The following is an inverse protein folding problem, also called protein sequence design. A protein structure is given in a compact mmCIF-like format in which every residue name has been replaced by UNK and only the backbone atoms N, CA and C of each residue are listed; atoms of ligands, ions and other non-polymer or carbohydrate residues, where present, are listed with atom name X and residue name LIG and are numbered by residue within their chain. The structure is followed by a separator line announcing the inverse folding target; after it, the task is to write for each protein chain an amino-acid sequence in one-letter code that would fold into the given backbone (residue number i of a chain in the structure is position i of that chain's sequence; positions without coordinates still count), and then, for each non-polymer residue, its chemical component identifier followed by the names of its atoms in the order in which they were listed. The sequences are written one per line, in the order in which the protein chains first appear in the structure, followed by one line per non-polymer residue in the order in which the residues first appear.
data_IF_512352237298
#
_entry.id   IF_512352237298
#
_cell.length_a   1.000
_cell.length_b   1.000
_cell.length_c   1.000
_cell.angle_alpha   90.00
_cell.angle_beta   90.00
_cell.angle_gamma   90.00
#
_symmetry.space_group_name_H-M   'P 1'
#
loop_
_entity.id
_entity.type
_entity.pdbx_description
1 polymer ?
#
# COMPACT_ATOMS: atom_id res chain seq x y z
N UNK A 1 -65.86 -17.04 -46.35
CA UNK A 1 -65.75 -17.73 -45.34
C UNK A 1 -64.43 -16.59 -44.55
N UNK A 2 -65.10 -15.54 -43.51
CA UNK A 2 -64.13 -14.68 -43.18
C UNK A 2 -63.98 -15.11 -41.22
N UNK A 3 -62.67 -15.65 -41.33
CA UNK A 3 -61.97 -15.79 -39.70
C UNK A 3 -61.89 -14.49 -39.10
N UNK A 4 -62.16 -14.21 -38.13
CA UNK A 4 -62.25 -12.51 -36.84
C UNK A 4 -61.14 -12.37 -36.24
N UNK A 5 -60.12 -11.35 -36.72
CA UNK A 5 -59.77 -11.06 -35.66
C UNK A 5 -59.53 -10.76 -34.51
N UNK A 6 -59.01 -11.10 -33.31
CA UNK A 6 -58.98 -10.88 -32.04
C UNK A 6 -57.53 -10.23 -31.47
N UNK A 7 -57.84 -8.78 -31.51
CA UNK A 7 -57.13 -7.63 -30.84
C UNK A 7 -57.03 -7.98 -29.11
N UNK A 8 -56.02 -8.62 -28.88
CA UNK A 8 -56.16 -8.35 -27.15
C UNK A 8 -55.13 -7.21 -26.47
N UNK A 9 -55.96 -6.34 -25.89
CA UNK A 9 -55.27 -5.45 -25.19
C UNK A 9 -54.73 -5.50 -24.11
N UNK A 10 -53.08 -5.44 -24.52
CA UNK A 10 -52.30 -5.72 -23.44
C UNK A 10 -52.33 -4.59 -22.39
N UNK A 11 -52.93 -4.21 -21.33
CA UNK A 11 -52.86 -2.96 -20.25
C UNK A 11 -51.44 -2.93 -20.06
N UNK A 12 -50.62 -1.99 -20.26
CA UNK A 12 -49.32 -1.77 -19.79
C UNK A 12 -49.82 -1.05 -18.47
N UNK A 13 -49.62 -1.91 -17.81
CA UNK A 13 -49.58 -1.34 -15.90
C UNK A 13 -48.25 -0.54 -15.74
N UNK A 14 -48.23 0.78 -15.90
CA UNK A 14 -47.22 1.84 -15.84
C UNK A 14 -46.99 1.95 -14.26
N UNK A 15 -46.03 0.95 -13.92
CA UNK A 15 -45.54 1.61 -12.46
C UNK A 15 -44.95 2.57 -11.86
N UNK A 16 -45.55 3.63 -11.88
CA UNK A 16 -45.05 4.85 -11.06
C UNK A 16 -43.96 4.07 -9.68
N UNK A 17 -42.42 4.22 -10.27
CA UNK A 17 -42.04 4.25 -9.04
C UNK A 17 -41.60 5.25 -8.30
N UNK A 18 -42.11 5.57 -7.61
CA UNK A 18 -41.72 6.87 -6.28
C UNK A 18 -40.19 7.21 -6.67
N UNK A 19 -39.61 7.46 -6.66
CA UNK A 19 -38.09 7.75 -6.61
C UNK A 19 -38.28 8.97 -5.44
N UNK A 20 -38.19 7.90 -4.26
CA UNK A 20 -38.11 8.51 -2.83
C UNK A 20 -36.28 8.74 -2.99
N UNK A 21 -36.10 9.63 -3.31
CA UNK A 21 -34.68 10.39 -2.70
C UNK A 21 -34.49 10.10 -1.64
N UNK A 22 -33.84 9.16 -1.19
CA UNK A 22 -32.78 8.89 0.38
C UNK A 22 -31.93 9.78 -0.19
N UNK A 23 -32.35 11.25 -0.04
CA UNK A 23 -31.31 12.17 0.38
C UNK A 23 -30.81 12.01 2.24
N UNK A 24 -30.02 11.18 1.86
CA UNK A 24 -28.80 10.61 2.83
C UNK A 24 -28.46 12.10 3.50
N UNK A 25 -28.57 12.90 4.34
CA UNK A 25 -28.07 14.04 4.62
C UNK A 25 -26.71 13.83 4.79
N UNK A 26 -26.05 14.69 3.96
CA UNK A 26 -24.57 14.51 4.09
C UNK A 26 -24.54 15.42 5.11
N UNK A 27 -23.87 14.55 5.95
CA UNK A 27 -23.74 16.13 7.43
C UNK A 27 -22.63 16.56 6.88
N UNK A 28 -22.08 18.29 7.56
CA UNK A 28 -21.74 18.93 7.15
C UNK A 28 -19.99 18.15 6.55
N UNK A 29 -19.48 18.74 5.97
CA UNK A 29 -18.19 17.52 5.19
C UNK A 29 -17.28 17.69 6.60
N UNK A 30 -16.78 16.86 7.37
CA UNK A 30 -15.59 16.94 8.67
C UNK A 30 -14.80 17.65 8.51
N UNK A 31 -15.22 18.31 9.80
CA UNK A 31 -14.04 19.48 9.96
C UNK A 31 -12.50 19.21 9.79
N UNK A 32 -11.74 19.59 9.00
CA UNK A 32 -10.65 19.53 8.94
C UNK A 32 -9.45 20.20 9.47
N UNK A 33 -8.87 19.51 10.70
CA UNK A 33 -8.16 20.51 11.46
C UNK A 33 -6.74 20.68 11.29
N UNK A 34 -6.11 21.72 11.60
CA UNK A 34 -4.44 21.56 10.78
C UNK A 34 -4.06 22.53 12.34
N UNK A 35 -3.06 22.25 12.76
CA UNK A 35 -2.16 22.95 13.59
C UNK A 35 -0.58 22.42 13.21
N UNK A 36 0.39 23.16 13.57
CA UNK A 36 1.69 22.85 13.68
C UNK A 36 2.74 22.46 12.36
N UNK A 37 2.11 22.35 11.69
CA UNK A 37 2.18 21.75 10.30
C UNK A 37 1.59 20.22 9.82
N UNK A 38 0.98 19.98 11.13
CA UNK A 38 -0.08 18.39 10.54
C UNK A 38 -1.45 19.21 10.52
N UNK A 39 -1.83 17.82 9.73
CA UNK A 39 -3.37 18.29 10.24
C UNK A 39 -4.55 16.47 9.86
N UNK A 40 -5.65 16.52 10.36
CA UNK A 40 -6.26 15.75 10.50
C UNK A 40 -8.13 15.85 9.21
N UNK A 41 -7.30 15.16 8.20
CA UNK A 41 -8.67 14.93 7.37
C UNK A 41 -9.90 13.52 7.06
N UNK A 42 -11.04 14.00 6.49
CA UNK A 42 -11.63 12.70 6.82
C UNK A 42 -11.75 11.85 7.73
N UNK A 43 -12.14 12.84 9.11
CA UNK A 43 -12.29 12.66 10.60
C UNK A 43 -13.25 12.34 10.92
N UNK A 44 -13.30 11.74 12.42
CA UNK A 44 -15.06 12.83 13.26
C UNK A 44 -14.68 12.81 14.77
N UNK A 45 -15.37 12.64 15.48
CA UNK A 45 -15.42 12.64 16.97
C UNK A 45 -16.33 11.25 17.61
N UNK A 46 -15.56 10.58 18.01
CA UNK A 46 -16.28 9.78 19.18
C UNK A 46 -16.14 10.38 20.31
N UNK A 47 -17.57 9.01 20.84
CA UNK A 47 -18.26 9.56 22.47
C UNK A 47 -16.54 9.73 22.76
N UNK A 48 -16.95 10.82 24.48
CA UNK A 48 -15.70 11.47 25.22
C UNK A 48 -14.81 12.63 24.91
N UNK A 49 -15.49 13.10 23.15
CA UNK A 49 -14.63 13.63 22.47
C UNK A 49 -13.34 13.51 22.02
N UNK A 50 -13.23 12.22 21.71
CA UNK A 50 -12.00 11.70 21.06
C UNK A 50 -12.23 12.07 19.17
N UNK A 51 -10.80 12.78 19.16
CA UNK A 51 -10.73 13.27 17.22
C UNK A 51 -10.13 12.41 16.85
N UNK A 52 -10.74 11.87 15.76
CA UNK A 52 -9.81 11.18 14.61
C UNK A 52 -9.87 11.61 13.35
N UNK A 53 -8.49 10.97 12.63
CA UNK A 53 -8.59 11.03 11.28
C UNK A 53 -7.51 10.77 10.57
N UNK A 54 -7.36 11.13 9.33
CA UNK A 54 -6.11 11.01 8.45
C UNK A 54 -5.03 11.44 8.60
N UNK A 55 -3.79 10.95 8.73
CA UNK A 55 -3.08 12.16 9.02
C UNK A 55 -1.97 12.87 7.73
N UNK A 56 -2.15 14.59 8.39
CA UNK A 56 -1.70 15.13 6.89
C UNK A 56 -0.15 15.64 7.65
N UNK A 57 0.44 15.76 6.67
CA UNK A 57 1.93 16.52 7.04
C UNK A 57 2.32 17.49 5.88
N UNK A 58 2.08 18.73 6.62
CA UNK A 58 2.95 19.92 5.56
C UNK A 58 4.26 19.77 5.00
N UNK A 59 4.68 19.80 4.10
CA UNK A 59 6.09 20.49 3.71
C UNK A 59 6.56 21.55 2.83
N UNK A 60 7.61 22.46 2.75
CA UNK A 60 7.57 23.01 1.99
C UNK A 60 8.74 22.87 1.19
N UNK A 61 9.19 21.50 1.08
CA UNK A 61 10.14 20.91 0.41
C UNK A 61 9.61 20.92 -1.31
N UNK A 62 10.31 21.46 -1.84
CA UNK A 62 9.47 21.09 -3.62
C UNK A 62 9.42 19.75 -4.51
N UNK A 63 10.61 18.70 -4.00
CA UNK A 63 10.14 17.15 -3.93
C UNK A 63 8.57 16.51 -3.14
N UNK A 64 8.28 17.14 -2.51
CA UNK A 64 7.02 17.21 -1.74
C UNK A 64 6.13 17.96 -2.51
N UNK A 65 6.17 19.08 -2.57
CA UNK A 65 5.18 20.29 -2.99
C UNK A 65 4.85 20.03 -4.71
N UNK A 66 5.84 19.21 -5.20
CA UNK A 66 5.90 19.34 -6.99
C UNK A 66 6.26 20.87 -7.30
N UNK A 67 6.98 21.63 -6.90
CA UNK A 67 7.36 22.89 -6.89
C UNK A 67 6.29 23.85 -7.28
N UNK A 68 5.27 23.45 -6.46
CA UNK A 68 4.35 24.77 -5.64
C UNK A 68 4.83 25.60 -4.63
N UNK A 69 4.75 26.43 -4.97
CA UNK A 69 4.94 28.01 -3.68
C UNK A 69 4.39 27.59 -2.57
N UNK A 70 4.71 27.63 -1.43
CA UNK A 70 4.19 27.50 -0.08
C UNK A 70 4.06 26.20 0.35
N UNK A 71 3.44 25.67 1.62
CA UNK A 71 3.34 24.59 2.64
C UNK A 71 2.20 23.51 1.74
N UNK A 72 2.41 22.62 1.59
CA UNK A 72 1.69 21.67 0.80
C UNK A 72 1.66 20.27 2.01
N UNK A 73 0.32 19.94 2.00
CA UNK A 73 -0.04 19.09 3.01
C UNK A 73 -0.24 17.33 1.92
N UNK A 74 0.19 16.74 2.61
CA UNK A 74 0.03 15.10 1.57
C UNK A 74 -0.14 14.19 3.15
N UNK A 75 -1.30 13.31 2.63
CA UNK A 75 -1.48 11.92 3.32
C UNK A 75 -0.03 11.49 4.09
N UNK A 76 -0.09 10.53 4.84
CA UNK A 76 0.78 9.78 5.40
C UNK A 76 0.79 8.52 5.05
N UNK A 77 1.47 7.41 4.55
CA UNK A 77 1.85 6.08 4.40
C UNK A 77 1.59 5.69 6.06
N UNK A 78 0.52 4.63 6.37
CA UNK A 78 0.58 3.74 7.38
C UNK A 78 1.65 2.80 7.23
N UNK A 79 3.12 3.18 6.84
CA UNK A 79 4.32 3.06 6.65
C UNK A 79 4.31 1.61 7.94
N UNK A 80 5.98 0.97 8.04
CA UNK A 80 6.24 0.27 8.98
C UNK A 80 6.34 0.81 10.19
N UNK A 81 7.07 1.92 9.80
CA UNK A 81 7.82 3.16 11.31
C UNK A 81 6.39 3.60 11.71
N UNK A 82 5.28 4.04 11.22
CA UNK A 82 4.60 4.93 11.91
C UNK A 82 4.29 3.94 12.92
N UNK A 83 4.09 4.16 14.22
CA UNK A 83 4.16 3.29 15.74
C UNK A 83 3.04 4.48 15.99
N UNK A 84 2.92 3.86 17.36
CA UNK A 84 1.66 4.61 18.51
C UNK A 84 3.06 5.67 19.18
N UNK A 85 3.99 5.83 18.57
CA UNK A 85 5.09 6.89 19.79
C UNK A 85 4.62 7.58 18.54
N UNK A 86 4.82 7.88 17.21
CA UNK A 86 4.60 8.68 16.06
C UNK A 86 3.11 8.89 16.30
N UNK A 87 2.19 8.27 16.81
CA UNK A 87 0.66 8.67 16.53
C UNK A 87 0.55 9.44 17.77
N UNK A 88 1.42 9.24 18.67
CA UNK A 88 1.09 10.22 19.92
C UNK A 88 1.91 11.46 20.27
N UNK A 89 2.83 11.36 19.52
CA UNK A 89 3.76 12.85 19.34
C UNK A 89 2.86 13.86 17.85
N UNK A 90 1.83 13.14 17.10
CA UNK A 90 1.12 14.27 16.11
C UNK A 90 0.22 14.46 16.94
N UNK A 91 -0.21 13.65 17.97
CA UNK A 91 -1.76 14.36 18.50
C UNK A 91 -1.22 15.33 19.78
N UNK A 92 0.30 15.66 20.11
CA UNK A 92 0.95 16.18 21.15
C UNK A 92 1.00 17.78 20.05
N UNK A 93 1.38 17.54 18.86
CA UNK A 93 2.12 18.93 17.85
C UNK A 93 0.10 19.67 17.65
N UNK A 94 -0.90 18.51 17.69
CA UNK A 94 -2.28 18.75 17.12
C UNK A 94 -3.08 19.58 18.46
N UNK A 95 -2.40 19.76 19.86
CA UNK A 95 -2.30 19.91 21.00
C UNK A 95 -3.15 19.18 22.24
N UNK A 96 -3.05 17.71 21.75
CA UNK A 96 -3.72 16.74 22.42
C UNK A 96 -3.12 16.06 23.89
N UNK A 97 -3.62 16.07 25.06
CA UNK A 97 -2.44 15.00 25.38
C UNK A 97 -2.21 13.72 25.50
N UNK A 98 -2.95 13.23 24.55
CA UNK A 98 -2.62 11.48 24.32
C UNK A 98 -3.35 10.97 23.01
N UNK A 99 -2.32 10.26 22.11
CA UNK A 99 -2.67 9.49 21.12
C UNK A 99 -2.72 8.57 20.65
N UNK A 100 -3.11 7.39 19.73
CA UNK A 100 -2.76 6.33 19.54
C UNK A 100 -2.78 6.11 17.67
N UNK A 101 -2.56 5.28 17.50
CA UNK A 101 -2.96 4.97 15.95
C UNK A 101 -4.21 4.38 15.81
N UNK A 102 -5.12 5.27 14.75
CA UNK A 102 -6.90 4.65 14.18
C UNK A 102 -6.76 3.90 13.38
N UNK A 103 -7.12 2.74 13.30
CA UNK A 103 -7.40 1.67 12.20
C UNK A 103 -9.03 2.01 11.84
N UNK A 104 -10.04 2.85 11.76
CA UNK A 104 -10.72 2.74 11.16
C UNK A 104 -10.95 2.94 9.47
N UNK A 105 -11.74 2.03 8.49
CA UNK A 105 -11.41 1.79 7.16
C UNK A 105 -11.90 3.64 6.90
N UNK A 106 -12.63 4.58 7.70
CA UNK A 106 -13.66 5.33 7.30
C UNK A 106 -12.19 6.86 6.96
N UNK A 107 -11.09 6.40 7.84
CA UNK A 107 -10.03 7.37 8.22
C UNK A 107 -8.59 6.76 6.97
N UNK A 108 -8.88 5.70 7.32
CA UNK A 108 -7.41 4.65 6.48
C UNK A 108 -7.10 4.46 5.34
N UNK A 109 -8.44 4.93 4.37
CA UNK A 109 -8.79 4.35 2.54
C UNK A 109 -8.03 5.68 1.98
N UNK A 110 -7.91 5.22 0.80
CA UNK A 110 -7.17 6.02 -0.17
C UNK A 110 -8.51 6.62 -1.33
N UNK A 111 -8.86 8.27 -0.82
CA UNK A 111 -9.77 8.77 -1.69
C UNK A 111 -8.98 9.18 -2.64
N UNK A 112 -9.45 8.87 -4.05
CA UNK A 112 -8.86 8.71 -5.56
C UNK A 112 -8.32 10.03 -5.75
N UNK A 113 -7.64 10.97 -5.27
CA UNK A 113 -7.51 12.73 -5.67
C UNK A 113 -6.04 13.09 -4.32
N UNK A 114 -6.14 12.23 -3.51
CA UNK A 114 -4.84 13.29 -2.78
C UNK A 114 -3.56 13.11 -3.19
N UNK A 115 -2.95 13.72 -3.66
CA UNK A 115 -1.48 13.90 -4.31
C UNK A 115 -0.45 12.46 -3.71
N UNK A 116 0.39 12.08 -4.12
CA UNK A 116 1.34 10.49 -3.61
C UNK A 116 1.70 10.94 -2.31
N UNK A 117 1.05 10.19 -0.76
CA UNK A 117 1.10 9.88 0.12
C UNK A 117 2.71 10.01 0.46
N UNK A 118 3.06 10.95 1.80
CA UNK A 118 4.53 10.51 1.79
C UNK A 118 4.55 9.13 2.82
N UNK A 119 6.13 8.95 3.28
CA UNK A 119 6.46 7.75 3.85
C UNK A 119 7.35 7.93 4.73
N UNK A 120 7.50 7.14 5.49
CA UNK A 120 8.91 7.30 6.24
C UNK A 120 8.62 8.09 7.49
N UNK A 121 7.45 8.51 8.15
CA UNK A 121 7.44 10.21 8.91
C UNK A 121 8.09 9.45 10.54
N UNK A 122 9.13 10.17 10.48
CA UNK A 122 10.09 10.05 11.65
C UNK A 122 10.35 11.63 12.46
N UNK A 123 9.81 11.26 13.91
CA UNK A 123 10.06 12.85 14.55
C UNK A 123 10.53 12.01 15.84
N UNK A 124 11.66 13.36 16.50
CA UNK A 124 12.22 13.31 17.73
C UNK A 124 12.07 14.80 18.28
N UNK A 125 12.92 14.53 19.38
CA UNK A 125 12.61 15.87 20.40
C UNK A 125 13.91 16.48 20.14
N UNK A 126 13.88 17.61 19.87
CA UNK A 126 14.98 18.88 19.40
C UNK A 126 15.74 18.76 20.68
N UNK A 127 15.81 18.50 21.82
CA UNK A 127 16.47 18.73 23.34
C UNK A 127 16.94 17.21 23.21
N UNK A 128 16.70 15.67 22.10
CA UNK A 128 16.64 14.41 22.76
C UNK A 128 18.45 13.98 21.39
N UNK A 129 18.72 15.05 20.41
CA UNK A 129 19.85 15.40 19.44
C UNK A 129 20.62 16.18 20.81
N UNK A 130 21.84 14.48 21.40
CA UNK A 130 23.18 14.82 21.72
C UNK A 130 23.85 16.23 20.81
N UNK A 131 24.14 17.00 20.71
CA UNK A 131 25.24 17.84 20.08
C UNK A 131 26.43 16.74 18.59
N UNK A 132 25.90 15.89 18.02
CA UNK A 132 26.22 15.29 16.90
C UNK A 132 25.56 16.15 15.43
N UNK A 133 26.18 17.04 15.52
CA UNK A 133 26.98 17.69 14.43
C UNK A 133 26.64 17.51 12.94
N UNK A 134 24.97 17.95 12.65
CA UNK A 134 24.61 18.61 11.49
C UNK A 134 24.27 19.87 11.14
N UNK A 135 24.65 21.06 11.49
CA UNK A 135 23.96 22.46 11.66
C UNK A 135 25.14 22.30 10.68
N UNK A 136 24.55 22.55 9.20
CA UNK A 136 24.79 23.19 7.97
C UNK A 136 23.84 24.09 7.59
N UNK A 137 22.87 25.20 8.79
CA UNK A 137 22.25 25.95 7.77
C UNK A 137 21.85 26.99 8.58
N UNK A 138 22.54 27.74 9.08
CA UNK A 138 22.98 29.33 9.73
C UNK A 138 22.68 30.43 8.38
N UNK A 139 21.91 30.99 8.82
CA UNK A 139 21.80 32.90 8.08
C UNK A 139 22.79 33.16 7.85
N UNK A 140 23.35 33.10 6.71
CA UNK A 140 24.73 34.13 6.33
C UNK A 140 24.56 34.60 5.21
N UNK A 141 24.16 35.91 4.86
CA UNK A 141 24.35 36.65 4.15
C UNK A 141 26.00 36.45 4.19
N UNK A 142 26.61 36.39 2.86
CA UNK A 142 27.89 36.65 2.18
C UNK A 142 29.37 36.20 2.89
N UNK A 143 29.75 34.75 2.14
CA UNK A 143 31.25 34.67 1.83
C UNK A 143 31.43 33.28 1.20
N UNK A 144 31.72 33.48 0.09
CA UNK A 144 32.52 32.16 -0.97
C UNK A 144 33.35 32.33 -0.65
N UNK A 145 33.79 30.76 0.36
CA UNK A 145 35.28 29.69 0.02
C UNK A 145 34.97 28.64 0.06
N UNK A 146 35.81 28.05 -0.60
CA UNK A 146 36.15 26.44 -0.87
C UNK A 146 36.61 25.40 -0.26
N UNK A 147 36.19 24.13 -0.44
CA UNK A 147 36.87 22.89 0.04
C UNK A 147 36.99 22.37 1.18
N UNK A 148 36.35 21.62 1.64
CA UNK A 148 37.37 19.70 1.55
C UNK A 148 35.46 18.43 1.70
N UNK A 149 36.48 17.52 0.39
CA UNK A 149 35.70 16.44 0.07
C UNK A 149 36.08 15.55 1.68
N UNK A 150 34.60 15.07 1.80
CA UNK A 150 34.64 13.93 3.13
C UNK A 150 33.94 12.96 2.41
N UNK A 151 33.75 12.23 1.78
CA UNK A 151 32.89 11.21 1.23
C UNK A 151 32.10 10.57 1.95
N UNK A 152 31.04 10.77 3.14
CA UNK A 152 30.49 10.48 3.65
C UNK A 152 29.08 10.69 2.44
N UNK A 153 28.64 9.41 2.29
CA UNK A 153 27.18 9.25 0.68
C UNK A 153 26.30 9.82 1.72
N UNK A 154 25.84 10.55 1.59
CA UNK A 154 24.89 11.79 2.25
C UNK A 154 23.73 10.68 1.93
N UNK A 155 22.89 9.72 2.44
CA UNK A 155 21.75 9.23 2.99
C UNK A 155 20.80 10.72 3.33
N UNK A 156 21.25 11.81 3.44
CA UNK A 156 20.55 12.60 3.29
C UNK A 156 19.77 13.77 2.48
N UNK A 157 19.75 12.94 1.34
CA UNK A 157 19.27 13.28 0.01
C UNK A 157 18.21 12.97 -0.23
N UNK A 158 17.66 11.67 0.12
CA UNK A 158 16.03 11.28 0.20
C UNK A 158 15.21 11.97 0.84
N UNK A 159 15.07 12.43 2.45
CA UNK A 159 14.58 12.65 3.42
C UNK A 159 13.71 14.38 2.60
N UNK A 160 12.44 14.87 3.36
CA UNK A 160 12.15 16.30 3.06
C UNK A 160 11.71 16.15 4.91
N UNK A 161 12.20 17.95 5.24
CA UNK A 161 11.41 18.18 6.42
C UNK A 161 9.82 18.52 6.59
N UNK A 162 8.97 18.07 7.95
CA UNK A 162 7.94 18.58 7.69
C UNK A 162 8.16 20.16 8.55
N UNK A 163 6.77 21.12 8.15
CA UNK A 163 6.79 22.26 8.58
C UNK A 163 6.14 22.87 9.31
N UNK A 164 6.77 22.40 10.86
CA UNK A 164 6.83 22.40 12.24
C UNK A 164 7.70 23.88 12.98
N UNK A 165 6.63 24.20 13.49
CA UNK A 165 7.10 25.67 14.25
C UNK A 165 8.13 25.26 15.22
N UNK A 166 9.34 26.23 15.34
CA UNK A 166 10.56 25.86 16.55
C UNK A 166 10.23 25.42 17.80
N UNK A 167 9.24 26.53 18.22
CA UNK A 167 8.51 25.91 19.44
C UNK A 167 7.27 24.51 19.86
N UNK A 168 7.25 23.92 18.92
CA UNK A 168 7.13 22.53 19.28
C UNK A 168 7.85 21.66 19.70
N UNK A 169 9.11 22.30 19.98
CA UNK A 169 10.75 21.17 20.08
C UNK A 169 10.16 19.83 19.60
N UNK A 170 9.89 19.58 18.02
CA UNK A 170 9.78 18.16 17.99
C UNK A 170 10.80 19.00 16.19
N UNK A 171 11.27 17.90 15.84
CA UNK A 171 12.04 18.07 14.30
C UNK A 171 11.31 16.88 13.12
N UNK A 172 10.67 16.52 12.50
CA UNK A 172 9.86 15.65 11.90
C UNK A 172 10.77 15.58 10.62
N UNK A 173 11.01 14.43 10.01
CA UNK A 173 11.40 14.30 8.64
C UNK A 173 10.13 13.41 8.01
N UNK A 174 10.45 13.41 6.69
CA UNK A 174 9.78 12.36 5.94
C UNK A 174 10.52 11.38 4.63
N UNK A 175 10.34 10.75 4.13
CA UNK A 175 10.80 10.30 2.29
C UNK A 175 10.40 11.09 1.52
N UNK A 176 10.71 11.29 0.59
CA UNK A 176 10.52 12.17 -0.45
C UNK A 176 10.04 11.41 -1.35
N UNK A 177 11.21 10.32 -1.56
CA UNK A 177 10.58 8.94 -2.29
C UNK A 177 9.52 7.78 -1.43
N UNK A 178 8.03 8.45 -2.25
CA UNK A 178 6.97 7.20 -0.79
C UNK A 178 7.23 6.20 -2.02
N UNK A 179 7.49 5.00 -1.13
CA UNK A 179 7.48 4.22 -1.43
C UNK A 179 5.77 3.23 -1.36
N UNK A 180 5.33 4.15 -1.01
CA UNK A 180 3.57 3.64 -0.44
C UNK A 180 2.92 3.46 -1.83
N UNK A 181 2.16 1.82 -1.55
CA UNK A 181 1.82 1.17 -2.90
C UNK A 181 0.29 1.92 -2.54
N UNK A 182 -0.27 2.38 -4.04
CA UNK A 182 -1.70 2.71 -4.38
C UNK A 182 -2.29 1.86 -3.48
N UNK A 183 -2.34 0.84 -2.64
CA UNK A 183 -3.32 0.09 -1.99
C UNK A 183 -2.85 -0.25 -0.90
N UNK A 184 -2.03 0.22 -0.26
CA UNK A 184 -1.20 0.33 1.31
C UNK A 184 -2.04 1.20 1.97
N UNK A 185 -2.87 1.56 3.25
CA UNK A 185 -3.32 1.74 4.14
C UNK A 185 -2.68 3.08 4.47
N UNK A 186 -3.32 4.16 4.04
CA UNK A 186 -3.30 6.12 5.39
C UNK A 186 -3.05 5.92 6.80
N UNK A 187 -1.90 6.63 7.21
CA UNK A 187 -2.14 6.73 8.80
C UNK A 187 -2.75 7.51 8.97
N UNK A 188 -3.95 6.91 10.29
CA UNK A 188 -4.59 7.55 10.75
C UNK A 188 -4.51 7.49 12.44
N UNK A 189 -4.67 8.77 13.10
CA UNK A 189 -4.62 8.55 14.54
C UNK A 189 -6.09 8.83 15.00
N UNK A 190 -6.34 9.06 16.36
CA UNK A 190 -7.32 9.18 17.26
C UNK A 190 -6.72 10.24 18.94
N UNK A 191 -6.43 11.38 18.77
CA UNK A 191 -6.41 11.98 20.04
C UNK A 191 -7.29 12.72 21.05
N UNK A 192 -7.22 12.81 21.93
CA UNK A 192 -7.90 13.04 23.00
C UNK A 192 -6.89 13.71 24.45
N UNK A 193 -7.48 14.69 24.95
CA UNK A 193 -7.59 15.52 26.51
C UNK A 193 -7.31 14.46 27.57
N UNK A 194 -7.62 13.43 27.32
CA UNK A 194 -8.55 12.61 28.25
C UNK A 194 -7.24 10.76 27.95
N UNK A 195 -7.33 9.76 28.84
CA UNK A 195 -6.16 8.87 28.72
C UNK A 195 -7.20 8.09 27.71
N UNK A 196 -6.88 7.24 26.45
CA UNK A 196 -7.93 6.77 25.53
C UNK A 196 -8.12 5.41 26.09
N UNK A 197 -9.46 4.90 26.34
CA UNK A 197 -9.72 3.35 26.50
C UNK A 197 -8.68 2.59 25.80
N UNK A 198 -8.62 1.71 26.55
CA UNK A 198 -8.01 0.01 26.36
C UNK A 198 -8.66 -0.05 24.57
N UNK A 199 -8.13 -0.69 23.93
CA UNK A 199 -8.27 -1.08 22.63
C UNK A 199 -9.36 -2.11 22.10
N UNK A 200 -10.63 -1.81 21.60
CA UNK A 200 -11.24 -3.71 21.87
C UNK A 200 -10.75 -4.53 21.69
N UNK A 201 -11.13 -5.41 22.19
CA UNK A 201 -10.39 -6.76 22.06
C UNK A 201 -10.96 -7.29 20.83
N UNK A 202 -10.05 -7.59 19.97
CA UNK A 202 -10.64 -8.22 18.57
C UNK A 202 -11.82 -9.61 18.59
N UNK A 203 -12.86 -9.14 17.49
CA UNK A 203 -14.24 -9.61 17.79
C UNK A 203 -13.82 -11.14 17.06
N UNK A 204 -14.64 -12.53 18.10
CA UNK A 204 -14.07 -13.78 18.10
C UNK A 204 -14.62 -14.07 16.66
N UNK A 205 -13.63 -14.71 16.15
CA UNK A 205 -13.34 -15.53 14.43
C UNK A 205 -14.51 -16.04 14.35
N UNK A 206 -15.06 -15.69 13.22
CA UNK A 206 -16.42 -16.49 12.79
C UNK A 206 -16.52 -17.62 12.15
N UNK A 207 -17.50 -18.81 12.57
CA UNK A 207 -17.75 -20.23 12.46
C UNK A 207 -17.09 -20.70 10.39
N UNK A 208 -17.48 -20.28 10.33
CA UNK A 208 -17.36 -20.46 8.92
C UNK A 208 -16.43 -20.00 7.78
N UNK A 209 -15.31 -19.45 7.82
CA UNK A 209 -14.57 -18.37 6.75
C UNK A 209 -14.51 -18.83 5.62
N UNK A 210 -15.25 -17.79 4.66
CA UNK A 210 -14.66 -18.31 2.95
C UNK A 210 -13.30 -18.91 2.97
N UNK A 211 -12.86 -19.78 1.65
CA UNK A 211 -11.61 -20.36 1.61
C UNK A 211 -10.35 -18.81 1.54
N UNK A 212 -9.71 -19.10 2.14
CA UNK A 212 -8.37 -18.22 2.15
C UNK A 212 -8.11 -17.64 0.48
N UNK A 213 -8.09 -16.19 0.47
CA UNK A 213 -7.34 -15.73 -0.70
C UNK A 213 -6.09 -15.97 -1.04
N UNK A 214 -5.40 -16.69 -0.34
CA UNK A 214 -4.26 -17.18 -0.76
C UNK A 214 -4.42 -18.84 -1.54
N UNK A 215 -5.13 -19.12 -1.12
CA UNK A 215 -5.72 -20.93 -2.10
C UNK A 215 -5.93 -20.55 -3.35
N UNK A 216 -5.72 -18.91 -4.31
CA UNK A 216 -5.85 -18.82 -5.46
C UNK A 216 -4.29 -18.78 -5.99
N UNK A 217 -3.58 -18.49 -5.33
CA UNK A 217 -1.91 -18.12 -5.72
C UNK A 217 -1.01 -18.86 -4.61
N UNK A 218 0.13 -19.64 -5.66
CA UNK A 218 1.17 -20.23 -5.37
C UNK A 218 2.49 -19.16 -5.34
N UNK A 219 3.20 -19.11 -4.34
CA UNK A 219 4.49 -18.68 -4.46
C UNK A 219 5.57 -19.94 -4.58
N UNK A 220 6.62 -19.64 -5.51
CA UNK A 220 7.96 -20.44 -5.37
C UNK A 220 8.96 -19.59 -5.06
N UNK A 221 10.05 -19.66 -3.69
CA UNK A 221 10.62 -18.95 -3.29
C UNK A 221 9.97 -17.56 -3.14
N UNK A 222 10.07 -16.64 -2.69
CA UNK A 222 10.14 -15.11 -2.50
C UNK A 222 9.22 -14.84 -1.11
N UNK A 223 9.65 -15.45 -0.21
CA UNK A 223 8.74 -15.83 1.51
C UNK A 223 10.14 -15.36 2.25
N UNK A 224 10.28 -14.32 2.86
CA UNK A 224 11.05 -13.67 3.70
C UNK A 224 11.57 -15.32 4.80
N UNK A 225 10.64 -15.63 5.49
CA UNK A 225 10.42 -16.72 6.36
C UNK A 225 11.28 -18.49 5.08
N UNK A 226 10.89 -18.40 3.70
CA UNK A 226 11.25 -20.06 3.19
C UNK A 226 13.05 -18.96 2.70
N UNK A 227 13.26 -19.61 2.62
CA UNK A 227 14.69 -19.94 2.02
C UNK A 227 14.42 -19.68 0.60
N UNK A 228 14.91 -19.66 -0.65
CA UNK A 228 15.17 -19.38 -2.32
C UNK A 228 15.32 -21.06 -2.66
N UNK A 229 15.23 -21.63 -1.70
CA UNK A 229 15.48 -23.11 -1.93
C UNK A 229 14.23 -23.62 -2.81
N UNK A 230 13.37 -23.15 -3.00
CA UNK A 230 12.20 -23.15 -3.22
C UNK A 230 11.98 -23.07 -5.13
N UNK A 231 12.86 -22.14 -5.02
CA UNK A 231 12.83 -21.10 -6.57
C UNK A 231 14.12 -22.47 -7.79
N UNK A 232 13.55 -23.02 -8.67
CA UNK A 232 13.98 -23.55 -9.67
C UNK A 232 15.39 -23.06 -10.14
N UNK A 233 16.73 -24.11 -10.12
CA UNK A 233 17.82 -23.59 -10.17
C UNK A 233 18.00 -22.46 -11.83
N UNK A 234 17.47 -22.86 -12.98
CA UNK A 234 17.40 -22.14 -13.68
C UNK A 234 16.93 -21.07 -13.87
N UNK A 235 16.05 -20.40 -12.97
CA UNK A 235 15.39 -19.04 -12.61
C UNK A 235 16.81 -17.99 -11.54
N UNK A 236 16.68 -18.80 -10.44
CA UNK A 236 17.53 -18.84 -9.34
C UNK A 236 19.34 -19.30 -9.52
N UNK A 237 20.29 -18.71 -9.73
CA UNK A 237 21.57 -19.54 -9.50
C UNK A 237 21.97 -18.54 -8.11
N UNK A 238 21.93 -19.19 -7.25
CA UNK A 238 22.65 -19.00 -6.12
C UNK A 238 24.33 -18.63 -5.71
N UNK A 239 25.03 -19.13 -6.51
CA UNK A 239 26.40 -18.92 -7.08
C UNK A 239 26.63 -17.77 -7.96
N UNK A 240 25.71 -17.14 -8.70
CA UNK A 240 26.36 -16.39 -9.49
C UNK A 240 25.19 -14.69 -9.22
N UNK A 241 23.77 -15.39 -8.39
CA UNK A 241 23.57 -13.94 -7.83
C UNK A 241 23.00 -14.39 -6.46
N UNK A 242 23.68 -13.92 -5.17
CA UNK A 242 22.54 -14.26 -4.05
C UNK A 242 21.29 -13.95 -3.26
N UNK A 243 21.10 -12.22 -4.18
CA UNK A 243 19.90 -11.72 -3.95
C UNK A 243 18.53 -12.38 -4.73
N UNK A 244 18.55 -13.47 -5.64
CA UNK A 244 17.95 -14.09 -6.49
C UNK A 244 17.15 -15.01 -5.26
N UNK A 245 17.71 -15.70 -4.10
CA UNK A 245 16.82 -15.97 -2.86
C UNK A 245 16.26 -15.26 -2.28
N UNK A 246 16.29 -14.23 -2.75
CA UNK A 246 14.83 -12.78 -1.74
C UNK A 246 13.61 -13.32 -2.33
N UNK A 247 13.62 -13.43 -4.18
CA UNK A 247 12.49 -13.56 -4.88
C UNK A 247 12.16 -14.77 -5.44
N UNK A 248 10.52 -14.54 -5.50
CA UNK A 248 9.93 -15.72 -5.96
C UNK A 248 8.87 -15.67 -6.79
N UNK A 249 8.64 -16.97 -7.89
CA UNK A 249 7.98 -16.82 -8.94
C UNK A 249 6.47 -16.82 -8.24
N UNK A 250 5.28 -16.24 -8.85
CA UNK A 250 4.58 -16.20 -8.74
C UNK A 250 3.48 -17.15 -9.71
N UNK A 251 1.96 -17.87 -9.37
CA UNK A 251 1.30 -18.58 -9.81
C UNK A 251 -0.36 -18.14 -9.56
N UNK A 252 -0.78 -18.20 -10.52
CA UNK A 252 -2.53 -17.99 -10.08
C UNK A 252 -3.40 -18.57 -10.44
N UNK A 253 -4.27 -19.25 -9.40
CA UNK A 253 -5.57 -19.55 -10.33
C UNK A 253 -6.18 -19.32 -11.37
N UNK A 254 -6.15 -19.81 -12.89
CA UNK A 254 -7.38 -19.14 -13.75
C UNK A 254 -8.24 -20.30 -14.45
N UNK A 255 -8.95 -19.80 -14.93
CA UNK A 255 -10.24 -20.98 -15.86
C UNK A 255 -9.26 -21.34 -16.68
N UNK A 256 -9.28 -22.57 -16.78
CA UNK A 256 -8.39 -23.67 -17.91
C UNK A 256 -9.30 -24.06 -18.91
N UNK A 257 -9.28 -25.08 -19.69
CA UNK A 257 -9.75 -25.74 -20.94
C UNK A 257 -10.99 -26.37 -20.13
N UNK A 258 -12.34 -26.22 -20.55
CA UNK A 258 -13.23 -27.02 -20.37
C UNK A 258 -13.76 -26.39 -18.83
N UNK A 259 -13.37 -24.97 -18.22
CA UNK A 259 -13.87 -24.58 -16.55
C UNK A 259 -13.03 -24.84 -15.44
N UNK A 260 -12.38 -25.64 -15.57
CA UNK A 260 -11.28 -26.52 -14.72
C UNK A 260 -10.37 -25.07 -14.08
N UNK A 261 -9.92 -25.47 -13.24
CA UNK A 261 -9.20 -24.33 -12.81
C UNK A 261 -7.85 -24.84 -12.71
N UNK A 262 -6.89 -24.30 -13.71
CA UNK A 262 -4.99 -24.53 -13.54
C UNK A 262 -4.30 -23.55 -13.28
N UNK A 263 -3.19 -24.11 -13.06
CA UNK A 263 -2.16 -22.40 -12.46
C UNK A 263 -1.74 -21.70 -13.74
N UNK A 264 -1.21 -21.01 -13.35
CA UNK A 264 -0.92 -20.22 -14.55
C UNK A 264 0.22 -18.99 -13.88
N UNK A 265 1.65 -18.97 -14.28
CA UNK A 265 2.46 -18.13 -14.04
C UNK A 265 1.82 -16.45 -14.38
N UNK A 266 1.87 -15.84 -13.22
CA UNK A 266 1.62 -14.45 -13.84
C UNK A 266 3.12 -13.52 -14.22
N UNK A 267 2.94 -12.83 -15.03
CA UNK A 267 3.60 -12.11 -16.34
C UNK A 267 4.28 -10.97 -15.47
N UNK A 268 5.18 -10.46 -16.08
CA UNK A 268 5.24 -9.31 -15.31
C UNK A 268 4.90 -7.75 -15.73
N UNK A 269 4.01 -7.29 -15.18
CA UNK A 269 3.32 -6.08 -15.69
C UNK A 269 4.03 -5.02 -15.95
N UNK A 270 3.65 -3.94 -16.85
CA UNK A 270 4.62 -2.89 -17.50
C UNK A 270 4.71 -2.20 -15.96
N UNK A 271 5.89 -1.34 -16.13
CA UNK A 271 6.71 -0.60 -14.72
C UNK A 271 5.56 0.15 -13.68
N UNK A 272 4.52 1.25 -14.48
CA UNK A 272 3.83 1.72 -13.28
C UNK A 272 2.94 0.72 -12.15
N UNK A 273 2.41 -0.02 -12.81
CA UNK A 273 1.77 -0.90 -12.09
C UNK A 273 2.61 -2.06 -11.72
N UNK A 274 3.75 -2.09 -11.11
CA UNK A 274 4.51 -3.53 -10.88
C UNK A 274 4.05 -3.38 -9.27
N UNK A 275 4.65 -2.31 -8.53
CA UNK A 275 4.49 -2.86 -7.29
C UNK A 275 3.51 -2.64 -7.00
N UNK A 276 2.64 -2.39 -7.40
CA UNK A 276 0.73 -2.33 -6.16
C UNK A 276 0.33 -3.91 -6.97
N UNK A 277 0.70 -4.62 -7.83
CA UNK A 277 0.55 -6.14 -8.28
C UNK A 277 1.33 -6.75 -7.01
N UNK A 278 2.52 -6.45 -7.18
CA UNK A 278 3.78 -6.89 -5.78
C UNK A 278 3.01 -7.06 -4.40
N UNK A 279 2.24 -6.10 -4.20
CA UNK A 279 1.74 -5.64 -2.88
C UNK A 279 0.45 -6.26 -2.77
N UNK A 280 0.28 -6.52 -3.84
CA UNK A 280 -1.32 -7.20 -4.35
C UNK A 280 -1.43 -8.29 -3.78
N UNK A 281 -0.48 -9.48 -4.32
CA UNK A 281 0.14 -10.57 -4.14
C UNK A 281 0.51 -10.51 -2.89
N UNK A 282 1.47 -10.22 -1.67
CA UNK A 282 1.92 -10.65 -1.07
C UNK A 282 0.59 -10.28 -0.42
N UNK A 283 -0.55 -9.16 -0.44
CA UNK A 283 -1.84 -9.14 0.78
C UNK A 283 -2.05 -10.53 0.44
N UNK A 284 -2.14 -10.58 -0.44
CA UNK A 284 -3.28 -12.07 -1.04
C UNK A 284 -3.08 -13.52 -0.70
N UNK A 285 -1.12 -13.63 -0.70
CA UNK A 285 -0.31 -14.46 -0.32
C UNK A 285 -0.93 -15.09 1.40
N UNK A 286 -0.68 -14.28 2.00
CA UNK A 286 -0.76 -13.62 3.56
C UNK A 286 -2.26 -13.66 4.03
N UNK A 287 -2.92 -13.87 3.37
CA UNK A 287 -4.81 -13.71 3.25
C UNK A 287 -4.91 -12.63 4.26
N UNK A 288 -3.94 -11.56 4.21
CA UNK A 288 -3.89 -10.27 5.37
C UNK A 288 -5.18 -9.59 4.78
N UNK A 289 -5.55 -9.21 5.84
CA UNK A 289 -6.99 -8.48 6.46
C UNK A 289 -6.60 -7.10 7.01
N UNK A 290 -6.22 -6.01 5.75
CA UNK A 290 -6.03 -4.82 6.12
C UNK A 290 -7.11 -4.39 7.56
N UNK A 291 -8.17 -4.78 8.15
CA UNK A 291 -8.90 -4.71 9.44
C UNK A 291 -8.42 -5.45 10.65
N UNK A 292 -8.17 -6.42 10.61
CA UNK A 292 -7.64 -7.52 11.39
C UNK A 292 -6.78 -7.62 11.45
N UNK A 293 -5.17 -7.87 10.82
CA UNK A 293 -4.35 -7.86 10.70
C UNK A 293 -3.20 -6.79 10.89
N UNK A 294 -3.59 -5.85 10.84
CA UNK A 294 -2.95 -4.55 11.06
C UNK A 294 -1.97 -4.29 12.02
N UNK A 295 -2.77 -4.71 13.51
CA UNK A 295 -2.03 -4.82 14.63
C UNK A 295 -0.91 -5.99 14.52
N UNK A 296 -0.50 -6.94 13.60
CA UNK A 296 0.31 -7.84 13.18
C UNK A 296 1.65 -7.54 12.46
N UNK A 297 1.58 -6.09 11.81
CA UNK A 297 3.17 -5.85 10.98
C UNK A 297 2.79 -4.97 9.77
N UNK A 298 3.70 -4.74 8.88
CA UNK A 298 3.38 -4.64 7.85
C UNK A 298 3.77 -5.83 6.98
N UNK A 299 3.35 -5.71 5.95
CA UNK A 299 3.43 -6.62 4.73
C UNK A 299 3.77 -5.37 3.48
N UNK A 300 5.08 -6.08 2.57
CA UNK A 300 5.86 -5.27 2.01
C UNK A 300 6.11 -6.19 0.67
N UNK A 301 5.80 -5.90 -0.35
CA UNK A 301 5.55 -6.76 -1.94
C UNK A 301 7.00 -5.36 -2.71
N UNK A 302 8.26 -6.48 -2.90
CA UNK A 302 9.46 -5.25 -3.52
C UNK A 302 9.24 -6.18 -4.49
N UNK A 303 10.53 -5.97 -5.50
CA UNK A 303 11.06 -6.27 -6.67
C UNK A 303 11.91 -5.24 -7.18
N UNK A 304 13.38 -6.07 -7.53
CA UNK A 304 14.11 -4.81 -8.37
C UNK A 304 13.71 -5.37 -10.03
N UNK A 305 13.88 -6.65 -10.23
CA UNK A 305 13.90 -7.05 -11.74
C UNK A 305 12.90 -8.37 -11.97
N UNK A 306 12.00 -8.35 -13.00
CA UNK A 306 11.32 -9.45 -13.30
C UNK A 306 12.31 -10.79 -13.86
N UNK A 307 11.47 -11.64 -13.23
CA UNK A 307 11.90 -13.39 -13.94
C UNK A 307 11.93 -13.54 -15.19
N UNK A 308 13.38 -14.15 -15.63
CA UNK A 308 13.19 -13.84 -17.22
C UNK A 308 12.81 -15.15 -17.35
N UNK A 309 11.89 -15.44 -18.37
CA UNK A 309 11.50 -16.50 -18.52
C UNK A 309 12.56 -17.82 -19.41
N UNK A 310 13.31 -18.53 -18.63
CA UNK A 310 14.26 -19.50 -19.15
C UNK A 310 14.14 -19.74 -20.65
N UNK A 311 14.95 -20.09 -21.45
CA UNK A 311 14.77 -20.99 -22.92
C UNK A 311 16.27 -21.95 -22.83
N UNK A 312 16.26 -22.83 -24.12
CA UNK A 312 17.13 -23.69 -24.30
C UNK A 312 16.86 -25.08 -23.96
N UNK A 313 18.12 -25.67 -23.72
CA UNK A 313 18.12 -27.20 -23.43
C UNK A 313 18.36 -27.59 -22.27
N UNK A 314 18.34 -26.78 -20.94
CA UNK A 314 17.94 -26.29 -19.63
C UNK A 314 16.73 -26.74 -19.58
N UNK A 315 15.88 -26.29 -19.88
CA UNK A 315 14.65 -25.99 -19.23
C UNK A 315 13.83 -27.56 -19.21
N UNK A 316 14.16 -28.50 -19.36
CA UNK A 316 13.48 -29.87 -19.70
C UNK A 316 14.39 -30.72 -18.31
N UNK A 317 15.28 -30.28 -17.53
CA UNK A 317 15.92 -30.64 -16.79
C UNK A 317 14.97 -30.94 -15.12
N UNK A 318 15.04 -31.82 -14.66
CA UNK A 318 14.41 -32.34 -13.45
C UNK A 318 14.62 -31.31 -12.63
N UNK A 319 13.65 -30.50 -11.49
CA UNK A 319 14.48 -29.20 -10.81
C UNK A 319 14.18 -28.52 -11.05
N UNK A 320 14.28 -28.69 -12.79
CA UNK A 320 14.15 -26.89 -13.57
C UNK A 320 12.60 -26.45 -13.74
N UNK A 321 12.40 -25.08 -13.45
CA UNK A 321 11.35 -24.75 -14.49
C UNK A 321 11.25 -24.84 -15.71
N UNK A 322 9.80 -25.59 -16.08
CA UNK A 322 9.84 -26.07 -17.53
C UNK A 322 8.61 -24.52 -17.76
N UNK A 323 8.82 -23.91 -18.80
CA UNK A 323 7.75 -23.39 -19.22
C UNK A 323 6.66 -23.82 -20.21
N UNK A 324 7.19 -24.94 -20.97
CA UNK A 324 6.32 -25.77 -21.61
C UNK A 324 5.14 -26.54 -20.85
N UNK A 325 5.51 -26.87 -19.25
CA UNK A 325 4.42 -27.74 -18.61
C UNK A 325 3.22 -26.87 -18.42
N UNK A 326 3.15 -25.52 -18.69
CA UNK A 326 2.12 -24.34 -18.65
C UNK A 326 1.52 -24.62 -19.53
N UNK A 327 -0.10 -25.18 -19.91
CA UNK A 327 -0.93 -24.50 -21.04
C UNK A 327 -1.81 -23.00 -20.51
N UNK A 328 -1.07 -22.44 -19.54
CA UNK A 328 -2.03 -21.04 -19.77
C UNK A 328 -0.96 -20.20 -18.90
N UNK A 329 -0.77 -18.79 -19.16
CA UNK A 329 -0.13 -17.78 -18.98
C UNK A 329 -0.99 -16.56 -18.55
N UNK A 330 -0.66 -15.72 -17.53
CA UNK A 330 -1.37 -15.27 -17.01
C UNK A 330 -1.22 -13.56 -16.89
N UNK A 331 -2.03 -12.53 -17.50
CA UNK A 331 -1.12 -11.04 -17.34
C UNK A 331 -2.19 -10.18 -17.00
N UNK A 332 -2.24 -9.22 -15.74
CA UNK A 332 -3.20 -8.03 -15.55
C UNK A 332 -3.21 -6.96 -16.60
N UNK A 333 -4.04 -7.10 -17.18
CA UNK A 333 -4.46 -6.09 -18.61
C UNK A 333 -5.16 -4.71 -18.26
N UNK A 334 -5.93 -4.50 -16.35
CA UNK A 334 -6.43 -3.42 -15.88
C UNK A 334 -7.23 -4.18 -14.89
N UNK A 335 -8.75 -3.36 -14.49
CA UNK A 335 -9.41 -2.78 -13.03
C UNK A 335 -8.45 -2.52 -12.34
N UNK A 336 -9.30 -1.95 -11.42
CA UNK A 336 -9.08 -0.94 -10.12
C UNK A 336 -8.76 -1.76 -9.31
N UNK A 337 -6.54 -1.37 -8.78
CA UNK A 337 -6.32 -2.31 -8.43
C UNK A 337 -6.54 -1.56 -6.52
N UNK A 338 -6.81 -0.57 -6.19
CA UNK A 338 -7.10 -0.03 -5.03
C UNK A 338 -8.44 -0.43 -4.68
N UNK A 339 -8.93 -1.12 -4.91
CA UNK A 339 -10.29 -1.93 -4.45
C UNK A 339 -10.35 -3.51 -4.69
N UNK A 340 -9.60 -3.52 -5.04
CA UNK A 340 -9.35 -5.17 -5.08
C UNK A 340 -8.87 -6.04 -4.18
N UNK A 341 -8.99 -7.29 -3.59
CA UNK A 341 -8.86 -7.71 -2.21
C UNK A 341 -7.75 -9.03 -3.01
N UNK A 342 -7.76 -9.56 -4.27
CA UNK A 342 -6.61 -10.68 -4.86
C UNK A 342 -6.14 -10.03 -5.72
N UNK A 343 -5.87 -10.63 -6.98
CA UNK A 343 -5.62 -10.56 -7.91
C UNK A 343 -6.53 -10.91 -9.30
N UNK A 344 -7.29 -12.08 -8.69
CA UNK A 344 -8.06 -12.84 -9.45
C UNK A 344 -9.94 -11.23 -9.89
N UNK A 345 -9.71 -10.07 -9.01
CA UNK A 345 -10.26 -9.62 -8.78
C UNK A 345 -10.39 -8.12 -9.66
N UNK A 346 -8.94 -8.14 -10.27
CA UNK A 346 -8.16 -7.65 -11.34
C UNK A 346 -8.63 -8.42 -13.01
N UNK A 347 -9.17 -7.30 -14.15
CA UNK A 347 -9.08 -7.76 -15.17
C UNK A 347 -7.72 -8.77 -15.59
N UNK A 348 -7.63 -10.15 -15.65
CA UNK A 348 -6.79 -11.00 -16.41
C UNK A 348 -7.02 -11.46 -17.87
N UNK A 349 -6.08 -11.21 -18.84
CA UNK A 349 -5.87 -11.48 -19.83
C UNK A 349 -5.05 -12.55 -19.70
N UNK A 350 -5.69 -14.31 -20.12
CA UNK A 350 -5.21 -15.45 -20.05
C UNK A 350 -4.54 -16.17 -21.75
N UNK A 351 -3.46 -16.30 -21.62
CA UNK A 351 -3.27 -17.26 -23.09
C UNK A 351 -2.71 -18.36 -22.72
N UNK A 352 -2.55 -19.30 -24.13
CA UNK A 352 -1.84 -20.14 -24.41
C UNK A 352 -0.61 -19.96 -24.49
N UNK A 353 0.05 -18.47 -25.20
CA UNK A 353 1.19 -18.13 -25.27
C UNK A 353 1.87 -17.86 -24.07
N UNK A 354 3.27 -17.84 -24.07
CA UNK A 354 4.21 -17.08 -22.77
C UNK A 354 4.01 -15.88 -22.81
N UNK A 355 4.35 -15.32 -21.89
CA UNK A 355 4.23 -13.88 -21.26
C UNK A 355 5.14 -13.25 -22.25
N UNK A 356 4.19 -11.81 -23.32
CA UNK A 356 4.74 -11.21 -24.22
C UNK A 356 6.34 -10.56 -24.27
N UNK A 357 6.78 -10.28 -22.83
CA UNK A 357 7.71 -9.36 -22.33
C UNK A 357 8.93 -10.47 -22.18
N UNK A 358 8.60 -12.01 -22.32
CA UNK A 358 9.72 -13.02 -22.08
C UNK A 358 10.04 -12.99 -20.53
N UNK A 359 9.19 -12.69 -19.45
CA UNK A 359 9.23 -12.44 -18.10
C UNK A 359 8.21 -12.41 -17.43
N UNK A 360 8.30 -13.44 -15.96
CA UNK A 360 6.87 -13.38 -15.07
C UNK A 360 7.56 -12.54 -14.24
N UNK A 361 6.71 -12.05 -13.54
CA UNK A 361 6.50 -11.38 -12.13
C UNK A 361 7.53 -11.84 -10.92
N UNK A 362 8.28 -11.44 -10.56
CA UNK A 362 9.56 -11.55 -9.26
C UNK A 362 8.96 -10.99 -8.27
N UNK A 363 8.39 -11.37 -7.12
CA UNK A 363 7.66 -10.75 -5.75
C UNK A 363 8.56 -11.22 -4.54
N UNK A 364 9.34 -10.44 -3.93
CA UNK A 364 9.70 -10.86 -2.10
C UNK A 364 8.28 -10.31 -1.62
N UNK A 365 7.91 -11.48 -0.38
CA UNK A 365 6.97 -10.91 0.63
C UNK A 365 7.46 -10.82 1.73
N UNK A 366 7.79 -9.91 2.31
CA UNK A 366 8.26 -9.62 3.64
C UNK A 366 7.14 -9.16 4.78
N UNK A 367 6.92 -9.94 5.66
CA UNK A 367 6.02 -9.92 6.94
C UNK A 367 6.91 -8.63 7.96
N UNK A 368 6.95 -7.37 8.37
CA UNK A 368 7.75 -7.48 9.96
C UNK A 368 6.89 -7.20 10.80
N UNK A 369 6.72 -7.85 11.97
CA UNK A 369 6.09 -8.43 13.13
C UNK A 369 6.47 -7.07 13.77
N UNK A 370 5.98 -6.02 14.81
CA UNK A 370 5.87 -5.02 15.61
C UNK A 370 5.59 -5.69 16.71
N UNK A 371 6.95 -6.16 17.45
CA UNK A 371 7.56 -6.37 18.50
C UNK A 371 6.89 -6.08 19.69
#
# INVERSE_FOLDING_TARGET
MAWPLWLSSATFLMMLFTTDAITTALGPPPAVMYKNGIGLEQGGVLPGGVIYGRLLVSSNDPRVTNGVQGPVYRTVCDAHDFSNNEAETMCTLLGFGFGRKYYGSDATGRPGTTGRPVSHLICHNETSTHRRSLMGADDREGSSYSRQQGHSRTLTELSAYVNLPKSSGFVCTIDTVSTCPAIAPLAAVQCSNKPLPPEPSPPPSSPTAPPPKSSYLRMYGGNGYYDGTRLERNICNKTLNEDCRYWGRVEVQVAGAGGKPVWAPLCAPKSTLRMDIEQLVCLQMYDWDPVADRLRGVLSGYSSTPISIPSGKFVSKAGNFNPAQYTRWATVIGGNITTANKIQDLQLKVTAARCSTGAMLAVHCSMLVAD
#
